data_IF_308968829904
#
_entry.id   IF_308968829904
#
_cell.length_a   1.000
_cell.length_b   1.000
_cell.length_c   1.000
_cell.angle_alpha   90.00
_cell.angle_beta   90.00
_cell.angle_gamma   90.00
#
_symmetry.space_group_name_H-M   'P 1'
#
loop_
_entity.id
_entity.type
_entity.pdbx_description
1 polymer ?
#
# COMPACT_ATOMS: atom_id res chain seq x y z
N UNK A 1 -26.45 22.01 60.32
CA UNK A 1 -25.27 22.69 60.56
C UNK A 1 -24.74 22.44 59.06
N UNK A 2 -24.45 23.37 57.98
CA UNK A 2 -23.71 23.10 56.90
C UNK A 2 -22.39 23.93 56.88
N UNK A 3 -21.24 22.83 56.53
CA UNK A 3 -19.80 23.57 56.49
C UNK A 3 -19.86 24.17 55.50
N UNK A 4 -19.00 26.01 55.75
CA UNK A 4 -19.11 27.00 54.40
C UNK A 4 -17.62 26.73 53.61
N UNK A 5 -17.07 25.98 54.64
CA UNK A 5 -15.54 25.74 53.47
C UNK A 5 -15.11 24.64 53.10
N UNK A 6 -16.22 24.45 51.77
CA UNK A 6 -15.47 23.40 50.78
C UNK A 6 -14.66 24.26 50.04
N UNK A 7 -13.52 24.51 49.92
CA UNK A 7 -12.21 24.90 49.26
C UNK A 7 -12.14 23.19 47.84
N UNK A 8 -12.75 23.98 47.22
CA UNK A 8 -12.61 23.41 46.08
C UNK A 8 -11.14 22.48 46.04
N UNK A 9 -10.54 21.49 45.76
CA UNK A 9 -9.55 21.10 45.27
C UNK A 9 -9.08 21.37 43.68
N UNK A 10 -8.11 22.75 43.39
CA UNK A 10 -7.46 22.82 42.26
C UNK A 10 -7.05 21.36 41.85
N UNK A 11 -7.65 20.87 40.76
CA UNK A 11 -6.92 20.23 39.73
C UNK A 11 -5.55 20.27 39.89
N UNK A 12 -4.78 19.26 39.92
CA UNK A 12 -2.91 19.18 39.64
C UNK A 12 -2.88 19.10 37.99
N UNK A 13 -2.62 20.60 37.57
CA UNK A 13 -2.65 21.13 36.53
C UNK A 13 -1.10 19.54 36.44
N UNK A 14 -0.84 19.04 35.82
CA UNK A 14 0.50 18.33 34.92
C UNK A 14 1.18 19.68 34.03
N UNK A 15 2.58 18.91 33.76
CA UNK A 15 3.30 20.06 33.13
C UNK A 15 3.08 20.49 32.12
N UNK A 16 2.84 21.76 31.98
CA UNK A 16 2.12 22.76 29.93
C UNK A 16 3.03 21.25 29.42
N UNK A 17 1.92 21.43 28.22
CA UNK A 17 1.88 21.04 26.77
C UNK A 17 3.26 21.76 25.86
N UNK A 18 4.03 20.96 25.46
CA UNK A 18 5.21 22.08 24.97
C UNK A 18 4.71 23.15 23.33
N UNK A 19 3.61 22.10 22.82
CA UNK A 19 2.52 22.43 21.99
C UNK A 19 1.76 22.75 22.13
N UNK A 20 1.36 24.50 21.45
CA UNK A 20 -0.11 24.98 21.59
C UNK A 20 -1.22 24.75 20.61
N UNK A 21 -2.44 24.92 21.00
CA UNK A 21 -3.45 24.37 20.75
C UNK A 21 -3.14 24.26 18.69
N UNK A 22 -2.93 25.85 18.50
CA UNK A 22 -2.17 26.44 17.20
C UNK A 22 -0.94 25.70 16.33
N UNK A 23 -0.30 25.02 17.39
CA UNK A 23 1.16 23.72 16.37
C UNK A 23 0.14 22.76 16.15
N UNK A 24 -0.76 22.17 17.37
CA UNK A 24 -1.16 20.91 17.21
C UNK A 24 -2.62 21.01 15.61
N UNK A 25 -2.69 22.23 15.35
CA UNK A 25 -3.68 22.59 14.20
C UNK A 25 -2.62 22.23 12.93
N UNK A 26 -1.58 23.22 13.00
CA UNK A 26 -1.11 23.19 12.13
C UNK A 26 0.32 21.67 11.58
N UNK A 27 0.41 21.17 12.52
CA UNK A 27 1.02 19.60 12.67
C UNK A 27 0.04 19.02 11.52
N UNK A 28 -1.30 19.04 12.32
CA UNK A 28 -2.36 18.14 11.56
C UNK A 28 -2.17 18.41 10.25
N UNK A 29 -2.48 19.48 9.72
CA UNK A 29 -3.01 19.85 8.34
C UNK A 29 -1.48 19.49 7.83
N UNK A 30 -0.46 20.11 8.13
CA UNK A 30 0.82 19.37 7.28
C UNK A 30 1.23 17.78 6.81
N UNK A 31 0.96 16.94 8.34
CA UNK A 31 1.07 15.67 8.33
C UNK A 31 0.01 15.15 7.18
N UNK A 32 -1.26 15.65 7.32
CA UNK A 32 -2.38 14.61 7.16
C UNK A 32 -3.06 15.13 5.89
N UNK A 33 -2.68 16.52 5.29
CA UNK A 33 -2.96 17.00 4.12
C UNK A 33 -1.65 17.32 2.97
N UNK A 34 -0.64 17.88 3.64
CA UNK A 34 0.86 17.86 2.63
C UNK A 34 1.07 16.50 2.70
N UNK A 35 1.28 15.25 3.29
CA UNK A 35 1.88 13.80 3.92
C UNK A 35 3.18 14.03 4.39
N UNK A 36 3.66 15.09 4.96
CA UNK A 36 4.83 15.02 5.66
C UNK A 36 5.19 14.37 6.58
N UNK A 37 6.44 13.65 6.56
CA UNK A 37 6.29 13.00 8.13
C UNK A 37 6.86 13.97 9.29
N UNK A 38 6.48 13.13 10.43
CA UNK A 38 6.68 13.79 11.25
C UNK A 38 7.78 14.99 11.64
N UNK A 39 9.17 14.33 11.12
CA UNK A 39 10.69 15.23 11.31
C UNK A 39 10.05 16.60 10.19
N UNK A 40 10.14 16.09 9.41
CA UNK A 40 9.68 17.21 8.30
C UNK A 40 8.85 18.43 8.26
N UNK A 41 7.46 17.51 9.27
CA UNK A 41 6.67 18.99 10.02
C UNK A 41 7.24 19.52 11.10
N UNK A 42 8.14 18.87 11.95
CA UNK A 42 8.63 19.73 12.88
C UNK A 42 9.61 20.70 12.39
N UNK A 43 10.83 20.25 10.94
CA UNK A 43 11.40 21.25 10.52
C UNK A 43 10.77 22.55 10.07
N UNK A 44 9.91 22.11 9.20
CA UNK A 44 8.99 23.20 7.98
C UNK A 44 8.07 24.09 9.22
N UNK A 45 7.67 23.59 10.71
CA UNK A 45 7.48 24.74 11.76
C UNK A 45 8.29 25.21 12.48
N UNK A 46 9.62 24.88 12.28
CA UNK A 46 10.61 25.20 13.73
C UNK A 46 10.28 24.76 14.55
N UNK A 47 10.14 23.91 15.20
CA UNK A 47 8.95 23.19 16.52
C UNK A 47 10.39 23.05 17.02
N UNK A 48 10.59 23.34 18.48
CA UNK A 48 11.64 23.14 19.42
C UNK A 48 11.29 21.94 20.43
N UNK A 49 11.10 20.92 19.67
CA UNK A 49 10.59 19.43 20.27
C UNK A 49 10.98 18.33 19.28
N UNK A 50 10.94 17.58 20.55
CA UNK A 50 10.87 15.84 19.50
C UNK A 50 10.67 15.53 18.46
N UNK A 51 10.70 15.19 17.46
CA UNK A 51 10.07 14.68 16.53
C UNK A 51 8.67 12.75 16.74
N UNK A 52 9.28 13.18 18.37
CA UNK A 52 7.94 11.95 19.25
C UNK A 52 6.64 12.76 19.80
N UNK A 53 7.26 14.11 20.09
CA UNK A 53 6.26 15.07 20.31
C UNK A 53 5.36 15.34 19.66
N UNK A 54 5.69 15.41 18.13
CA UNK A 54 4.56 15.53 17.07
C UNK A 54 3.83 14.48 16.56
N UNK A 55 4.51 13.12 16.63
CA UNK A 55 3.64 12.19 16.46
C UNK A 55 2.56 11.68 17.72
N UNK A 56 2.93 12.00 18.71
CA UNK A 56 1.81 11.93 20.02
C UNK A 56 1.08 13.08 19.92
N UNK A 57 1.08 14.28 19.23
CA UNK A 57 0.15 15.16 18.85
C UNK A 57 -0.76 14.51 17.95
N UNK A 58 -0.43 14.02 17.04
CA UNK A 58 -0.66 13.58 15.97
C UNK A 58 -2.09 12.02 16.49
N UNK A 59 -1.13 11.49 17.26
CA UNK A 59 -2.00 10.20 17.98
C UNK A 59 -3.03 10.73 18.86
N UNK A 60 -2.91 11.87 19.89
CA UNK A 60 -3.57 12.34 20.62
C UNK A 60 -4.92 13.48 19.70
N UNK A 61 -4.84 13.65 18.15
CA UNK A 61 -6.13 14.31 17.88
C UNK A 61 -7.10 13.03 16.96
N UNK A 62 -8.38 13.07 17.35
CA UNK A 62 -9.14 12.13 17.21
C UNK A 62 -9.08 12.04 15.80
N UNK A 63 -8.71 12.80 14.33
CA UNK A 63 -9.61 12.44 13.57
C UNK A 63 -8.04 11.87 12.71
N UNK A 64 -6.91 12.01 13.38
CA UNK A 64 -5.80 11.81 12.83
C UNK A 64 -5.46 9.94 13.15
N UNK A 65 -4.89 9.31 12.01
CA UNK A 65 -4.73 8.04 12.34
C UNK A 65 -3.25 7.63 11.32
N UNK A 66 -2.36 7.07 12.15
CA UNK A 66 -1.31 6.76 11.32
C UNK A 66 -1.52 5.29 10.45
N UNK A 67 -1.80 5.38 9.16
CA UNK A 67 -2.38 3.68 8.46
C UNK A 67 -1.34 3.41 7.46
N UNK A 68 -1.53 2.43 6.72
CA UNK A 68 -0.44 1.47 5.50
C UNK A 68 -1.05 2.31 4.37
N UNK A 69 -0.65 3.19 3.68
CA UNK A 69 -1.12 3.45 2.20
C UNK A 69 -1.62 1.82 1.29
N UNK A 70 -2.87 2.19 1.03
CA UNK A 70 -3.41 1.48 -0.02
C UNK A 70 -2.79 1.11 -1.24
N UNK A 71 -2.23 0.30 -1.89
CA UNK A 71 -2.11 0.02 -3.20
C UNK A 71 -2.86 -0.84 -4.23
N UNK A 72 -3.43 0.47 -5.25
CA UNK A 72 -4.53 -0.24 -5.97
C UNK A 72 -4.21 0.28 -7.31
N UNK A 73 -4.32 -0.81 -8.39
CA UNK A 73 -4.54 0.21 -10.13
C UNK A 73 -5.40 1.37 -10.28
N UNK A 74 -5.40 2.10 -10.68
CA UNK A 74 -6.11 3.00 -11.03
C UNK A 74 -6.98 2.23 -12.50
N UNK A 75 -8.26 2.53 -11.88
CA UNK A 75 -9.00 1.42 -12.75
C UNK A 75 -10.17 2.73 -13.77
N UNK A 76 -10.19 3.07 -14.77
CA UNK A 76 -10.58 4.12 -15.46
C UNK A 76 -12.40 3.03 -15.78
N UNK A 77 -13.16 4.02 -15.80
CA UNK A 77 -14.34 3.41 -16.19
C UNK A 77 -14.18 2.29 -17.48
N UNK A 78 -13.62 2.84 -18.19
CA UNK A 78 -13.74 1.81 -19.77
C UNK A 78 -12.98 0.38 -18.94
N UNK A 79 -12.02 0.40 -17.92
CA UNK A 79 -11.27 -0.98 -17.46
C UNK A 79 -12.95 -1.53 -16.28
N UNK A 80 -13.44 -0.84 -15.45
CA UNK A 80 -14.37 -1.37 -15.00
C UNK A 80 -15.37 -2.01 -15.42
N UNK A 81 -15.88 -1.61 -16.79
CA UNK A 81 -16.69 -2.35 -17.77
C UNK A 81 -16.75 -2.99 -18.34
N UNK A 82 -15.13 -3.58 -18.89
CA UNK A 82 -14.61 -4.24 -19.69
C UNK A 82 -14.39 -5.79 -18.67
N UNK A 83 -13.90 -5.38 -17.17
CA UNK A 83 -13.86 -6.21 -16.64
C UNK A 83 -15.32 -6.75 -15.86
N UNK A 84 -15.69 -5.99 -15.69
CA UNK A 84 -17.68 -6.97 -15.73
C UNK A 84 -18.18 -7.89 -16.64
N UNK A 85 -17.63 -7.18 -18.03
CA UNK A 85 -18.31 -8.03 -18.67
C UNK A 85 -17.63 -9.76 -19.15
N UNK A 86 -16.20 -9.07 -18.77
CA UNK A 86 -15.25 -10.38 -19.04
C UNK A 86 -15.99 -11.67 -17.55
N UNK A 87 -15.93 -11.42 -16.53
CA UNK A 87 -16.47 -11.76 -15.08
C UNK A 87 -18.07 -12.66 -15.24
N UNK A 88 -18.56 -11.50 -16.14
CA UNK A 88 -20.06 -12.10 -16.32
C UNK A 88 -20.26 -13.42 -17.32
N UNK A 89 -19.11 -13.09 -18.55
CA UNK A 89 -18.72 -14.05 -19.57
C UNK A 89 -18.23 -15.61 -19.03
N UNK A 90 -17.28 -15.03 -17.66
CA UNK A 90 -17.13 -16.71 -17.54
C UNK A 90 -16.95 -17.11 -16.14
N UNK A 91 -18.37 -16.12 -15.44
CA UNK A 91 -18.92 -17.07 -14.33
C UNK A 91 -19.79 -17.94 -14.82
N UNK A 92 -19.96 -18.14 -15.78
CA UNK A 92 -20.69 -19.29 -15.82
C UNK A 92 -20.40 -20.99 -15.89
N UNK A 93 -20.62 -21.72 -15.36
CA UNK A 93 -20.85 -22.93 -15.43
C UNK A 93 -20.20 -23.82 -16.44
N UNK A 94 -20.34 -23.53 -17.62
CA UNK A 94 -19.89 -23.86 -18.75
C UNK A 94 -18.43 -23.48 -19.31
N UNK A 95 -18.22 -22.55 -18.58
CA UNK A 95 -16.59 -22.49 -19.12
C UNK A 95 -15.36 -22.83 -18.02
N UNK A 96 -14.74 -24.38 -18.66
CA UNK A 96 -13.76 -25.19 -18.17
C UNK A 96 -12.83 -24.14 -17.33
N UNK A 97 -12.59 -23.96 -16.15
CA UNK A 97 -11.52 -23.43 -15.35
C UNK A 97 -10.56 -24.22 -15.67
N UNK A 98 -10.59 -25.56 -15.53
CA UNK A 98 -9.95 -26.24 -15.27
C UNK A 98 -9.00 -26.58 -16.83
N UNK A 99 -9.11 -26.71 -18.07
CA UNK A 99 -8.26 -25.99 -18.89
C UNK A 99 -7.51 -25.15 -19.22
N UNK A 100 -7.66 -24.22 -18.48
CA UNK A 100 -6.85 -22.95 -18.01
C UNK A 100 -5.53 -22.48 -17.56
N UNK A 101 -4.72 -22.89 -18.29
CA UNK A 101 -3.04 -22.48 -17.67
C UNK A 101 -3.34 -20.39 -17.69
N UNK A 102 -2.73 -20.55 -16.68
CA UNK A 102 -2.30 -18.64 -16.19
C UNK A 102 -0.95 -18.79 -16.04
N UNK A 103 -0.61 -17.49 -16.97
CA UNK A 103 1.01 -17.28 -16.58
C UNK A 103 1.20 -15.64 -16.35
N UNK A 104 2.15 -15.33 -15.99
CA UNK A 104 2.76 -14.01 -15.35
C UNK A 104 3.82 -13.56 -15.28
N UNK A 105 3.95 -12.72 -15.00
CA UNK A 105 5.73 -12.06 -14.89
C UNK A 105 5.19 -11.01 -13.17
N UNK A 106 6.69 -11.47 -12.25
CA UNK A 106 6.80 -10.83 -11.27
C UNK A 106 7.81 -10.15 -10.83
N UNK A 107 7.94 -8.46 -10.96
CA UNK A 107 9.10 -7.89 -10.62
C UNK A 107 9.08 -8.11 -9.23
N UNK A 108 10.50 -7.84 -8.80
CA UNK A 108 10.74 -8.12 -7.33
C UNK A 108 11.98 -6.84 -7.35
N UNK A 109 12.24 -5.58 -6.54
CA UNK A 109 12.78 -4.59 -6.34
C UNK A 109 13.69 -5.03 -5.17
N UNK A 110 15.01 -4.97 -5.36
CA UNK A 110 15.88 -4.78 -4.79
C UNK A 110 16.31 -3.88 -3.54
N UNK A 111 15.38 -2.42 -3.94
CA UNK A 111 15.56 -0.96 -2.76
C UNK A 111 15.11 -1.06 -1.89
N UNK A 112 13.93 -2.71 -1.53
CA UNK A 112 13.25 -1.90 0.01
C UNK A 112 12.08 -2.81 0.03
N UNK A 113 10.95 -3.38 1.02
CA UNK A 113 9.84 -3.30 1.08
C UNK A 113 8.69 -2.43 0.37
N UNK A 114 8.60 -2.77 -0.79
CA UNK A 114 7.46 -2.03 -1.75
C UNK A 114 6.16 -2.46 -1.00
N UNK A 115 5.68 -1.44 -0.13
CA UNK A 115 4.40 -1.22 0.37
C UNK A 115 4.44 -1.03 2.08
N UNK A 116 5.85 -0.89 3.10
CA UNK A 116 5.76 -0.65 4.11
C UNK A 116 5.52 1.01 3.98
N UNK A 117 5.04 1.71 3.63
CA UNK A 117 4.36 3.02 3.40
C UNK A 117 3.73 2.90 3.98
N UNK A 118 3.73 3.97 5.29
CA UNK A 118 3.09 5.08 5.87
C UNK A 118 2.32 6.29 6.03
N UNK A 119 1.06 6.70 6.15
CA UNK A 119 1.17 7.85 6.21
C UNK A 119 0.20 8.53 7.68
N UNK A 120 -0.17 9.47 7.86
CA UNK A 120 -1.06 10.10 8.82
C UNK A 120 -2.31 10.78 7.93
N UNK A 121 -3.07 9.58 8.32
CA UNK A 121 -4.06 9.98 7.33
C UNK A 121 -5.13 10.80 8.11
N UNK A 122 -6.06 12.02 7.64
CA UNK A 122 -7.32 12.71 8.01
C UNK A 122 -8.57 11.29 7.96
N UNK A 123 -9.19 11.00 8.96
CA UNK A 123 -9.97 9.97 8.63
C UNK A 123 -11.52 10.53 8.21
N UNK A 124 -12.12 11.66 7.89
CA UNK A 124 -12.71 12.70 7.18
C UNK A 124 -12.75 12.57 5.53
N UNK A 125 -11.32 11.97 5.27
CA UNK A 125 -10.95 12.09 3.72
C UNK A 125 -11.05 10.64 3.39
N UNK A 126 -11.36 9.93 2.20
CA UNK A 126 -10.84 8.87 1.31
C UNK A 126 -9.36 8.75 1.74
N UNK A 127 -9.43 7.30 1.87
CA UNK A 127 -7.68 6.95 2.10
C UNK A 127 -6.85 6.69 0.83
N UNK A 128 -5.56 7.73 0.61
CA UNK A 128 -4.91 7.58 -0.55
C UNK A 128 -5.00 6.34 -1.31
N UNK A 129 -4.88 6.16 -2.52
CA UNK A 129 -4.90 5.14 -3.11
C UNK A 129 -3.54 5.31 -4.22
N UNK A 130 -2.14 4.68 -4.26
CA UNK A 130 -1.22 4.67 -4.61
C UNK A 130 -0.60 3.76 -5.78
N UNK A 131 -0.23 4.08 -6.83
CA UNK A 131 0.35 2.89 -7.80
C UNK A 131 1.32 1.95 -7.68
N UNK A 132 1.50 1.27 -7.63
CA UNK A 132 2.52 0.71 -7.32
C UNK A 132 4.01 1.27 -8.43
N UNK A 133 5.26 1.72 -7.70
CA UNK A 133 6.31 2.01 -8.52
C UNK A 133 6.85 1.19 -9.56
N UNK A 134 6.56 1.75 -10.81
CA UNK A 134 7.16 0.61 -11.74
C UNK A 134 8.41 0.66 -12.04
N UNK A 135 9.39 1.61 -12.16
CA UNK A 135 10.85 1.96 -12.56
C UNK A 135 11.59 2.79 -11.45
N UNK A 136 13.00 2.28 -11.21
CA UNK A 136 14.04 2.55 -10.59
C UNK A 136 14.64 1.31 -9.63
N UNK A 137 15.57 1.95 -8.75
CA UNK A 137 16.28 0.41 -7.70
C UNK A 137 17.03 -0.71 -9.00
N UNK A 138 17.34 -1.98 -8.78
CA UNK A 138 17.56 -3.18 -9.07
C UNK A 138 16.88 -4.11 -8.86
N UNK A 139 16.30 -4.81 -9.84
CA UNK A 139 15.23 -6.20 -9.89
C UNK A 139 14.96 -6.86 -10.65
N UNK A 140 15.15 -8.24 -9.95
CA UNK A 140 14.78 -9.38 -10.76
C UNK A 140 13.62 -8.94 -11.14
N UNK A 141 13.43 -10.14 -12.13
CA UNK A 141 11.78 -10.25 -12.75
C UNK A 141 12.08 -11.66 -12.76
N UNK A 142 10.89 -12.29 -11.99
CA UNK A 142 10.36 -13.78 -12.30
C UNK A 142 9.03 -13.98 -13.08
N UNK A 143 9.20 -15.56 -13.61
CA UNK A 143 8.01 -15.74 -14.42
C UNK A 143 6.97 -17.23 -13.95
N UNK A 144 6.16 -17.44 -14.03
CA UNK A 144 5.91 -18.67 -13.41
C UNK A 144 4.45 -19.29 -14.39
N UNK A 145 3.96 -20.46 -14.64
CA UNK A 145 2.47 -20.65 -15.06
C UNK A 145 2.11 -21.61 -14.01
N UNK A 146 0.71 -21.66 -13.65
CA UNK A 146 -0.34 -22.48 -13.09
C UNK A 146 -1.28 -22.97 -13.78
N UNK A 147 -2.03 -24.27 -13.33
CA UNK A 147 -3.00 -24.32 -13.86
C UNK A 147 -3.92 -25.47 -12.88
N UNK A 148 -5.32 -25.96 -13.42
CA UNK A 148 -5.49 -27.07 -11.83
C UNK A 148 -4.54 -27.78 -11.91
N UNK A 149 -3.99 -28.74 -12.72
CA UNK A 149 -3.40 -29.89 -12.69
C UNK A 149 -1.76 -29.55 -12.20
N UNK A 150 -1.09 -28.06 -11.88
CA UNK A 150 -0.82 -28.24 -11.64
C UNK A 150 0.51 -26.65 -11.69
N UNK A 151 1.71 -26.43 -11.00
CA UNK A 151 2.53 -24.75 -11.31
C UNK A 151 3.73 -25.34 -12.12
N UNK A 152 4.16 -24.49 -12.47
CA UNK A 152 5.57 -24.68 -13.57
C UNK A 152 6.45 -24.23 -12.87
N UNK A 153 7.84 -24.29 -12.98
CA UNK A 153 9.12 -24.10 -12.48
C UNK A 153 9.61 -22.37 -12.37
N UNK A 154 9.61 -21.94 -11.23
CA UNK A 154 9.49 -20.04 -11.40
C UNK A 154 10.93 -20.05 -11.97
N UNK A 155 11.36 -19.01 -12.91
CA UNK A 155 12.08 -18.80 -13.63
C UNK A 155 12.69 -17.39 -13.84
N UNK A 156 13.77 -17.10 -13.41
CA UNK A 156 14.47 -15.67 -13.10
C UNK A 156 14.77 -15.11 -14.19
N UNK A 157 14.24 -14.07 -15.19
CA UNK A 157 14.06 -13.82 -16.36
C UNK A 157 15.45 -12.58 -16.58
N UNK A 158 16.62 -13.31 -16.95
CA UNK A 158 17.28 -11.78 -17.46
C UNK A 158 17.39 -11.15 -18.01
N UNK A 159 17.89 -9.39 -17.66
CA UNK A 159 17.58 -8.23 -18.64
C UNK A 159 16.14 -8.05 -18.68
N UNK A 160 15.76 -6.87 -19.35
CA UNK A 160 14.50 -6.11 -19.80
C UNK A 160 13.65 -7.14 -21.20
N UNK A 161 12.79 -7.27 -20.40
CA UNK A 161 11.79 -8.04 -21.08
C UNK A 161 10.88 -7.45 -22.41
N UNK A 162 11.16 -7.74 -23.23
CA UNK A 162 10.29 -7.39 -24.82
C UNK A 162 10.08 -8.34 -25.10
N UNK A 163 9.22 -8.22 -26.73
CA UNK A 163 8.56 -9.13 -27.61
C UNK A 163 8.82 -10.79 -27.68
N UNK A 164 10.27 -10.13 -27.66
CA UNK A 164 11.63 -11.55 -28.36
C UNK A 164 11.81 -12.71 -27.13
N UNK A 165 12.20 -11.83 -26.20
CA UNK A 165 12.59 -12.49 -24.82
C UNK A 165 11.38 -13.01 -24.39
N UNK A 166 10.00 -12.66 -24.74
CA UNK A 166 8.79 -13.25 -23.97
C UNK A 166 8.55 -14.67 -24.73
N UNK A 167 8.69 -14.29 -26.23
CA UNK A 167 8.34 -15.23 -27.44
C UNK A 167 9.35 -17.05 -26.76
N UNK A 168 10.77 -16.25 -26.16
CA UNK A 168 11.59 -17.35 -25.82
C UNK A 168 10.97 -17.79 -24.27
N UNK A 169 10.31 -17.19 -23.69
CA UNK A 169 10.29 -17.50 -22.12
C UNK A 169 8.88 -18.63 -22.56
N UNK A 170 8.14 -18.39 -23.20
CA UNK A 170 7.27 -19.40 -23.71
C UNK A 170 7.55 -20.58 -24.51
N UNK A 171 8.95 -20.40 -25.27
CA UNK A 171 8.92 -21.28 -25.96
C UNK A 171 9.77 -22.48 -25.03
N UNK A 172 10.68 -21.79 -24.35
CA UNK A 172 11.34 -22.51 -23.41
C UNK A 172 10.86 -23.08 -22.17
N UNK A 173 9.70 -22.29 -21.53
CA UNK A 173 9.23 -22.66 -20.65
C UNK A 173 7.59 -22.99 -20.61
N UNK A 174 6.99 -22.51 -20.99
CA UNK A 174 5.59 -22.65 -21.05
C UNK A 174 5.07 -23.55 -22.06
N UNK A 175 5.51 -23.98 -23.09
CA UNK A 175 5.26 -25.62 -23.87
C UNK A 175 5.67 -26.65 -23.21
N UNK A 176 7.17 -26.44 -22.77
CA UNK A 176 7.37 -27.98 -22.43
C UNK A 176 6.30 -27.94 -20.84
N UNK A 177 6.26 -27.18 -20.52
CA UNK A 177 5.29 -27.22 -19.01
C UNK A 177 3.70 -27.52 -19.50
N UNK A 178 3.39 -27.18 -20.56
CA UNK A 178 1.78 -27.55 -20.93
C UNK A 178 2.06 -28.76 -21.32
N UNK A 179 2.85 -29.11 -21.99
CA UNK A 179 2.98 -30.33 -22.75
C UNK A 179 3.17 -31.82 -21.21
N UNK A 180 4.06 -31.57 -20.62
CA UNK A 180 3.93 -32.15 -18.82
C UNK A 180 2.59 -33.00 -18.16
N UNK A 181 1.93 -31.59 -18.60
CA UNK A 181 0.18 -31.65 -17.92
C UNK A 181 -0.12 -32.60 -18.59
N UNK A 182 -0.47 -32.74 -20.32
CA UNK A 182 -1.34 -33.41 -20.80
C UNK A 182 -0.49 -34.91 -20.92
N UNK A 183 0.33 -35.10 -20.65
CA UNK A 183 0.90 -36.32 -19.88
C UNK A 183 0.01 -36.56 -18.46
N UNK A 184 0.49 -36.53 -18.24
CA UNK A 184 -0.15 -36.48 -16.31
C UNK A 184 -1.49 -36.55 -16.14
#
# INVERSE_FOLDING_TARGET
>A
MRNPDGKKRCKKLGRPKTLTSRDVRHVFNLACTSGMSAKETRNTLGLNCSRWTVCRALGSTNNAKYVKHKQAPRLTDAHKSKRVAFADQKVSDEFCWRGVLFSDEKKFNLDGPDGCQYYWHDTRLPPEIYSKRIAGGGSDMVWAAMGFDGTSELKILEGRQNAAAYIRTLQTHFLPFMAKLKEA
#
